data_IF_582386544059
#
_entry.id   IF_582386544059
#
_cell.length_a   1.000
_cell.length_b   1.000
_cell.length_c   1.000
_cell.angle_alpha   90.00
_cell.angle_beta   90.00
_cell.angle_gamma   90.00
#
_symmetry.space_group_name_H-M   'P 1'
#
loop_
_entity.id
_entity.type
_entity.pdbx_description
1 polymer ?
#
# COMPACT_ATOMS: atom_id res chain seq x y z
N UNK A 1 27.92 3.28 27.68
CA UNK A 1 26.99 3.59 27.09
C UNK A 1 26.22 2.84 26.37
N UNK A 2 24.83 2.71 26.34
CA UNK A 2 24.18 1.31 26.06
C UNK A 2 23.80 1.92 25.24
N UNK A 3 24.33 1.48 23.69
CA UNK A 3 24.14 1.89 22.41
C UNK A 3 22.52 1.56 22.42
N UNK A 4 22.22 2.68 21.40
CA UNK A 4 21.03 2.70 20.56
C UNK A 4 20.47 1.42 20.03
N UNK A 5 19.23 0.96 20.16
CA UNK A 5 19.23 -0.07 19.02
C UNK A 5 19.29 0.63 17.89
N UNK A 6 19.67 -0.35 16.40
CA UNK A 6 19.75 0.16 15.53
C UNK A 6 18.57 0.69 14.26
N UNK A 7 17.08 0.06 14.83
CA UNK A 7 15.83 0.09 15.03
C UNK A 7 15.45 1.54 14.71
N UNK A 8 16.12 2.65 15.94
CA UNK A 8 15.50 3.79 16.32
C UNK A 8 16.14 4.91 15.57
N UNK A 9 16.76 4.31 14.27
CA UNK A 9 17.99 5.24 13.97
C UNK A 9 17.28 5.30 12.16
N UNK A 10 16.13 4.89 11.62
CA UNK A 10 15.69 4.92 10.54
C UNK A 10 14.47 5.84 10.43
N UNK A 11 14.90 7.09 9.55
CA UNK A 11 14.03 7.74 8.99
C UNK A 11 13.28 7.28 8.09
N UNK A 12 11.89 7.20 8.20
CA UNK A 12 10.66 6.78 6.96
C UNK A 12 10.27 5.20 7.44
N UNK A 13 10.67 4.76 8.17
CA UNK A 13 9.66 3.66 8.62
C UNK A 13 9.55 3.57 10.00
N UNK A 14 9.94 4.18 11.14
CA UNK A 14 9.21 4.87 12.10
C UNK A 14 7.91 5.99 12.27
N UNK A 15 6.82 5.35 11.92
CA UNK A 15 5.57 6.17 12.47
C UNK A 15 5.65 6.69 13.99
N UNK A 16 6.81 8.30 13.48
CA UNK A 16 6.72 9.47 14.56
C UNK A 16 7.77 8.43 15.56
N UNK A 17 9.19 8.63 16.00
CA UNK A 17 9.74 8.94 16.91
C UNK A 17 10.92 10.44 16.65
N UNK A 18 9.97 11.23 17.32
CA UNK A 18 10.70 12.97 17.31
C UNK A 18 12.20 12.96 17.62
N UNK A 19 12.68 11.15 17.75
CA UNK A 19 13.80 11.38 18.55
C UNK A 19 14.65 10.49 17.39
N UNK A 20 14.61 10.98 16.16
CA UNK A 20 15.36 10.45 14.90
C UNK A 20 16.76 10.82 14.89
N UNK A 21 17.48 9.94 15.88
CA UNK A 21 19.31 10.15 16.36
C UNK A 21 19.93 9.76 15.03
N UNK A 22 20.75 10.92 14.61
CA UNK A 22 21.52 10.45 13.35
C UNK A 22 22.02 9.65 13.69
N UNK A 23 22.36 8.56 12.90
CA UNK A 23 23.35 7.25 13.31
C UNK A 23 24.49 8.44 12.57
N UNK A 24 25.95 7.98 13.45
CA UNK A 24 27.14 7.94 12.70
C UNK A 24 27.32 7.49 11.61
N UNK A 25 27.71 8.51 10.41
CA UNK A 25 27.94 8.23 8.91
C UNK A 25 28.17 7.13 8.53
N UNK A 26 29.68 6.62 9.57
CA UNK A 26 30.12 5.56 9.43
C UNK A 26 29.33 3.95 9.72
N UNK A 27 28.01 4.25 10.53
CA UNK A 27 27.15 2.98 11.00
C UNK A 27 26.22 3.23 9.87
N UNK A 28 25.99 3.97 8.98
CA UNK A 28 24.82 3.89 7.53
C UNK A 28 25.52 3.48 6.58
N UNK A 29 26.83 4.05 6.46
CA UNK A 29 28.00 3.32 5.41
C UNK A 29 27.92 1.31 5.39
N UNK A 30 28.42 1.22 7.10
CA UNK A 30 28.17 -0.30 7.30
C UNK A 30 27.07 -0.75 7.23
N UNK A 31 25.75 -0.38 7.51
CA UNK A 31 24.36 -0.69 7.96
C UNK A 31 23.99 -0.65 6.23
N UNK A 32 24.58 0.16 5.11
CA UNK A 32 24.06 -0.01 3.53
C UNK A 32 24.30 -1.52 3.31
N UNK A 33 26.42 -1.47 3.34
CA UNK A 33 27.11 -2.68 3.24
C UNK A 33 26.32 -4.34 3.44
N UNK A 34 26.48 -4.19 4.59
CA UNK A 34 26.17 -5.52 5.56
C UNK A 34 24.41 -5.57 6.40
N UNK A 35 23.67 -4.69 5.50
CA UNK A 35 22.03 -4.74 6.18
C UNK A 35 21.72 -5.83 6.20
N UNK A 36 22.03 -6.71 5.37
CA UNK A 36 21.64 -8.54 4.81
C UNK A 36 21.80 -8.74 6.75
N UNK A 37 22.93 -8.98 7.01
CA UNK A 37 23.42 -9.56 8.14
C UNK A 37 22.52 -8.96 9.43
N UNK A 38 22.14 -7.61 9.68
CA UNK A 38 21.28 -6.72 10.79
C UNK A 38 19.85 -7.34 10.56
N UNK A 39 19.52 -8.49 11.26
CA UNK A 39 18.09 -8.71 11.44
C UNK A 39 17.38 -7.78 11.96
N UNK A 40 17.48 -6.96 13.05
CA UNK A 40 16.65 -6.14 13.70
C UNK A 40 16.66 -4.31 12.97
N UNK A 41 17.21 -4.91 11.91
CA UNK A 41 17.11 -3.48 10.78
C UNK A 41 15.97 -4.08 9.85
N UNK A 42 15.72 -4.75 9.88
CA UNK A 42 14.34 -5.88 8.51
C UNK A 42 13.16 -5.13 9.07
N UNK A 43 12.03 -4.79 7.95
CA UNK A 43 10.94 -3.72 8.40
C UNK A 43 10.47 -4.70 9.33
N UNK A 44 9.48 -4.36 10.03
CA UNK A 44 8.17 -5.52 10.63
C UNK A 44 6.86 -5.12 10.50
N UNK A 45 6.23 -6.43 10.72
CA UNK A 45 4.78 -5.80 10.51
C UNK A 45 4.24 -6.78 11.55
N UNK A 46 3.68 -6.85 12.71
CA UNK A 46 3.38 -7.99 13.81
C UNK A 46 2.26 -8.03 13.69
N UNK A 47 1.85 -9.03 13.61
CA UNK A 47 0.55 -10.09 13.79
C UNK A 47 -0.13 -9.85 15.02
N UNK A 48 -1.34 -9.65 15.46
CA UNK A 48 -1.97 -10.10 16.99
C UNK A 48 -2.65 -11.00 17.01
N UNK A 49 -2.66 -11.99 17.13
CA UNK A 49 -3.82 -13.37 16.75
C UNK A 49 -4.60 -12.89 17.91
N UNK A 50 -6.15 -13.04 17.72
CA UNK A 50 -7.36 -12.71 18.25
C UNK A 50 -8.19 -13.90 18.23
N UNK A 51 -9.07 -14.46 19.46
CA UNK A 51 -10.71 -14.89 18.90
C UNK A 51 -11.51 -14.22 17.54
N UNK A 52 -12.33 -15.34 17.11
CA UNK A 52 -13.53 -15.19 16.54
C UNK A 52 -13.96 -13.87 17.05
N UNK A 53 -14.61 -14.13 18.68
CA UNK A 53 -15.55 -13.42 19.23
C UNK A 53 -14.62 -11.45 19.52
N UNK A 54 -13.16 -11.50 19.57
CA UNK A 54 -12.42 -10.27 19.52
C UNK A 54 -12.72 -9.74 18.18
N UNK A 55 -12.67 -10.33 17.02
CA UNK A 55 -12.35 -9.83 15.90
C UNK A 55 -14.00 -9.20 14.85
N UNK A 56 -15.02 -9.69 15.86
CA UNK A 56 -16.27 -9.47 15.72
C UNK A 56 -16.97 -8.76 16.58
N UNK A 57 -16.41 -8.24 17.96
CA UNK A 57 -16.40 -7.20 18.26
C UNK A 57 -15.74 -5.48 18.21
N UNK A 58 -14.71 -5.23 17.61
CA UNK A 58 -14.47 -5.19 16.86
C UNK A 58 -14.44 -3.80 16.24
N UNK A 59 -14.95 -2.69 16.45
CA UNK A 59 -15.41 -1.40 16.04
C UNK A 59 -14.57 -0.02 16.05
N UNK A 60 -15.18 0.90 15.46
CA UNK A 60 -14.19 2.08 15.73
C UNK A 60 -13.26 2.91 16.87
N UNK A 61 -13.70 2.36 17.90
CA UNK A 61 -14.00 2.67 19.19
C UNK A 61 -12.54 1.77 19.75
N UNK A 62 -12.97 0.43 19.34
CA UNK A 62 -12.51 -0.54 20.09
C UNK A 62 -11.81 -1.45 18.80
N UNK A 63 -10.84 -0.87 17.57
CA UNK A 63 -10.15 -1.25 16.53
C UNK A 63 -9.76 -2.50 16.33
N UNK A 64 -8.87 -2.90 17.95
CA UNK A 64 -8.24 -4.48 17.67
C UNK A 64 -9.09 -5.54 18.80
N UNK A 65 -10.18 -4.99 19.13
CA UNK A 65 -11.16 -6.06 19.58
C UNK A 65 -10.78 -6.52 21.04
N UNK A 66 -9.91 -6.24 21.54
CA UNK A 66 -9.61 -6.87 22.88
C UNK A 66 -8.37 -5.67 23.54
N UNK A 67 -8.15 -5.90 24.91
CA UNK A 67 -7.56 -4.50 25.68
C UNK A 67 -6.25 -5.40 25.21
N UNK A 68 -5.91 -6.38 25.55
CA UNK A 68 -4.28 -6.78 25.18
C UNK A 68 -3.99 -6.05 23.87
N UNK A 69 -4.93 -6.38 22.88
CA UNK A 69 -4.03 -5.91 21.62
C UNK A 69 -4.29 -4.72 21.34
N UNK A 70 -5.31 -4.08 22.32
CA UNK A 70 -4.96 -2.08 22.24
C UNK A 70 -3.80 -1.90 23.07
N UNK A 71 -3.47 -2.11 23.90
CA UNK A 71 -2.28 -2.39 24.90
C UNK A 71 -0.87 -2.31 23.89
N UNK A 72 -0.69 -3.43 23.24
CA UNK A 72 0.06 -3.93 22.22
C UNK A 72 -0.20 -3.10 21.01
N UNK A 73 -1.01 -2.41 20.48
CA UNK A 73 -0.54 -1.33 19.32
C UNK A 73 -0.58 -0.10 19.66
N UNK A 74 -0.52 0.37 21.26
CA UNK A 74 -0.04 1.52 21.59
C UNK A 74 1.41 1.11 21.79
N UNK A 75 1.58 0.14 22.36
CA UNK A 75 3.30 0.01 22.94
C UNK A 75 4.40 -0.11 21.54
N UNK A 76 3.56 -0.30 20.15
CA UNK A 76 4.24 -0.76 19.19
C UNK A 76 4.29 0.93 18.34
N UNK A 77 2.92 1.76 18.10
CA UNK A 77 3.04 3.27 18.01
C UNK A 77 3.74 3.64 18.59
N UNK A 78 4.29 3.58 19.50
CA UNK A 78 5.52 4.43 20.72
C UNK A 78 6.75 3.95 19.69
N UNK A 79 6.88 2.97 19.26
CA UNK A 79 7.94 2.47 18.25
C UNK A 79 8.13 2.60 16.65
N UNK A 80 6.56 3.13 16.50
CA UNK A 80 6.22 3.40 14.58
C UNK A 80 6.33 1.62 14.08
N UNK A 81 6.10 0.65 15.26
CA UNK A 81 5.97 -0.23 14.33
C UNK A 81 4.11 -0.20 13.85
N UNK A 82 4.00 -1.16 12.63
CA UNK A 82 2.16 -1.10 12.62
C UNK A 82 2.18 -3.14 13.00
N UNK A 83 0.73 -2.76 13.68
CA UNK A 83 0.14 -3.79 14.48
C UNK A 83 -1.10 -3.95 13.42
N UNK A 84 -1.70 -5.17 13.29
CA UNK A 84 -3.25 -5.36 12.54
C UNK A 84 -3.46 -6.98 13.46
N UNK A 85 -5.13 -6.70 13.65
CA UNK A 85 -5.30 -8.19 14.10
C UNK A 85 -5.77 -9.02 13.23
N UNK A 86 -5.34 -10.61 13.20
CA UNK A 86 -6.39 -11.33 12.82
C UNK A 86 -6.28 -12.67 13.51
N UNK A 87 -6.97 -13.71 13.03
CA UNK A 87 -7.68 -14.65 13.77
C UNK A 87 -7.48 -15.99 13.15
N UNK A 88 -5.90 -16.73 13.27
CA UNK A 88 -5.64 -17.80 12.79
C UNK A 88 -6.67 -18.80 12.30
N UNK A 89 -7.08 -18.99 13.51
CA UNK A 89 -8.43 -20.14 13.88
C UNK A 89 -9.12 -20.37 12.47
N UNK A 90 -9.71 -18.52 12.22
CA UNK A 90 -10.72 -18.32 11.60
C UNK A 90 -10.37 -18.06 10.32
N UNK A 91 -8.92 -18.20 9.96
CA UNK A 91 -8.53 -18.16 8.76
C UNK A 91 -8.36 -19.70 7.93
N UNK A 92 -8.04 -20.38 9.14
CA UNK A 92 -7.93 -21.71 8.59
C UNK A 92 -9.07 -22.69 8.11
N UNK A 93 -9.91 -22.15 8.82
CA UNK A 93 -11.49 -22.97 8.55
C UNK A 93 -12.26 -22.13 7.54
N UNK A 94 -11.60 -20.83 7.16
CA UNK A 94 -11.81 -20.30 6.00
C UNK A 94 -11.38 -20.93 4.54
N UNK A 95 -9.94 -20.89 5.04
CA UNK A 95 -9.06 -21.57 3.21
C UNK A 95 -10.12 -23.11 3.22
N UNK A 96 -10.79 -23.95 3.71
CA UNK A 96 -11.20 -25.06 3.29
C UNK A 96 -13.04 -24.68 2.35
N UNK A 97 -13.37 -23.71 3.02
CA UNK A 97 -14.25 -23.03 2.03
C UNK A 97 -14.59 -22.30 1.16
N UNK A 98 -13.46 -21.63 0.47
CA UNK A 98 -13.15 -21.01 -0.52
C UNK A 98 -13.56 -21.01 -1.79
N UNK A 99 -13.81 -22.47 -1.81
CA UNK A 99 -14.44 -22.60 -3.26
C UNK A 99 -16.11 -22.12 -3.21
N UNK A 100 -16.66 -22.59 -2.40
CA UNK A 100 -18.32 -22.03 -2.22
C UNK A 100 -18.14 -21.17 -1.21
N UNK A 101 -18.53 -19.93 -2.07
CA UNK A 101 -18.58 -18.27 -1.57
C UNK A 101 -20.04 -18.20 -0.74
N UNK A 102 -20.96 -18.99 -1.28
CA UNK A 102 -22.27 -18.64 -0.28
C UNK A 102 -22.08 -19.59 1.15
N UNK A 103 -21.59 -20.93 0.68
CA UNK A 103 -21.64 -21.74 2.52
C UNK A 103 -20.21 -20.25 3.09
N UNK A 104 -19.06 -19.55 2.72
CA UNK A 104 -18.66 -18.97 3.63
C UNK A 104 -19.22 -18.11 3.83
N UNK A 105 -20.16 -17.25 2.90
CA UNK A 105 -21.02 -16.12 3.78
C UNK A 105 -21.84 -16.53 5.04
N UNK A 106 -22.72 -17.92 4.43
CA UNK A 106 -23.06 -18.01 5.78
C UNK A 106 -22.82 -18.18 6.92
N UNK A 107 -21.87 -18.77 7.23
CA UNK A 107 -20.52 -19.52 7.77
C UNK A 107 -20.05 -18.11 8.60
N UNK A 108 -19.28 -17.25 7.88
CA UNK A 108 -18.96 -15.49 8.38
C UNK A 108 -20.35 -14.90 9.38
N UNK A 109 -21.35 -15.04 8.42
CA UNK A 109 -22.46 -14.62 9.42
C UNK A 109 -23.02 -14.93 10.77
N UNK A 110 -22.65 -16.44 10.97
CA UNK A 110 -23.30 -17.31 11.94
C UNK A 110 -21.97 -17.09 13.01
N UNK A 111 -20.92 -16.09 12.70
CA UNK A 111 -19.61 -15.46 13.73
C UNK A 111 -19.78 -13.82 14.18
N UNK A 112 -20.93 -13.40 13.30
CA UNK A 112 -21.14 -11.72 13.49
C UNK A 112 -20.48 -11.41 12.33
N UNK A 113 -19.57 -11.50 11.99
CA UNK A 113 -19.06 -11.19 10.08
C UNK A 113 -19.97 -11.47 9.47
N UNK A 114 -18.94 -10.84 8.39
CA UNK A 114 -19.72 -10.53 7.03
C UNK A 114 -18.03 -9.92 6.12
N UNK A 115 -18.23 -10.90 4.71
CA UNK A 115 -16.65 -10.72 4.21
C UNK A 115 -17.33 -9.37 3.82
N UNK A 116 -16.38 -8.75 2.94
CA UNK A 116 -16.63 -7.41 2.52
C UNK A 116 -15.96 -6.94 1.43
N UNK A 117 -15.60 -6.05 1.12
CA UNK A 117 -14.94 -5.25 0.18
C UNK A 117 -14.80 -4.35 0.95
N UNK A 118 -13.66 -3.27 0.79
CA UNK A 118 -13.54 -2.07 1.97
C UNK A 118 -14.21 -1.01 0.45
N UNK A 119 -15.26 -0.34 1.43
CA UNK A 119 -16.11 0.99 0.68
C UNK A 119 -17.71 0.90 1.26
N UNK A 120 -18.08 0.07 2.17
CA UNK A 120 -19.34 -0.03 2.51
C UNK A 120 -18.72 0.31 3.68
N UNK A 121 -19.98 1.35 3.98
CA UNK A 121 -19.99 2.47 5.85
C UNK A 121 -20.31 1.50 6.83
N UNK A 122 -21.30 0.47 6.57
CA UNK A 122 -22.60 0.15 7.68
C UNK A 122 -21.82 -0.66 8.53
N UNK A 123 -21.05 -1.71 8.06
CA UNK A 123 -19.99 -2.44 8.73
C UNK A 123 -18.74 -2.82 8.51
N UNK A 124 -17.95 -3.20 9.78
CA UNK A 124 -16.69 -3.33 9.37
C UNK A 124 -15.97 -4.61 8.37
N UNK A 125 -15.94 -4.63 7.45
CA UNK A 125 -16.11 -6.49 6.73
C UNK A 125 -14.62 -7.00 7.64
N UNK A 126 -14.79 -7.79 7.46
CA UNK A 126 -14.04 -9.37 7.51
C UNK A 126 -13.36 -9.41 6.13
N UNK A 127 -11.69 -9.14 6.42
CA UNK A 127 -10.49 -8.91 5.15
C UNK A 127 -9.44 -10.55 5.92
N UNK A 128 -9.40 -11.19 5.30
CA UNK A 128 -8.48 -12.33 5.33
C UNK A 128 -7.16 -11.63 5.72
N UNK A 129 -6.06 -12.06 6.41
CA UNK A 129 -5.06 -12.08 6.68
C UNK A 129 -3.94 -11.88 5.36
N UNK A 130 -4.07 -12.60 4.67
CA UNK A 130 -3.30 -13.06 3.51
C UNK A 130 -3.33 -11.85 2.54
N UNK A 131 -5.31 -11.22 2.34
CA UNK A 131 -5.10 -9.96 1.55
C UNK A 131 -4.82 -8.56 2.15
N UNK A 132 -4.72 -8.61 3.43
CA UNK A 132 -4.15 -7.56 4.34
C UNK A 132 -2.68 -7.32 3.87
N UNK A 133 -1.99 -8.79 3.95
CA UNK A 133 -0.68 -9.05 3.70
C UNK A 133 -0.19 -8.60 2.35
N UNK A 134 -1.39 -8.75 1.61
CA UNK A 134 -0.90 -8.31 0.34
C UNK A 134 -1.03 -6.92 0.11
N UNK A 135 -1.71 -6.10 0.69
CA UNK A 135 -1.81 -4.31 0.82
C UNK A 135 -0.72 -4.10 1.46
N UNK A 136 -0.27 -4.71 3.01
CA UNK A 136 0.46 -3.80 2.97
C UNK A 136 2.12 -4.46 3.03
N UNK A 137 2.50 -5.58 2.86
CA UNK A 137 3.44 -5.87 2.39
C UNK A 137 4.56 -4.87 1.22
N UNK A 138 3.98 -4.35 0.32
CA UNK A 138 4.51 -3.81 -1.00
C UNK A 138 4.97 -2.78 -0.33
N UNK A 139 4.31 -1.41 0.11
CA UNK A 139 4.65 -0.42 1.08
C UNK A 139 6.12 -0.52 2.16
N UNK A 140 5.25 -1.03 2.67
CA UNK A 140 6.82 -1.60 3.40
C UNK A 140 8.00 -2.18 3.31
N UNK A 141 7.79 -2.83 2.23
CA UNK A 141 9.40 -3.00 1.42
C UNK A 141 9.69 -1.79 0.49
N UNK A 142 8.59 -0.40 0.39
CA UNK A 142 8.88 0.44 -0.51
C UNK A 142 8.89 -0.04 -2.02
N UNK A 143 7.82 -1.07 -1.93
CA UNK A 143 7.46 -0.91 -3.30
C UNK A 143 6.00 0.07 -3.73
N UNK A 144 6.18 -0.04 -5.07
CA UNK A 144 5.16 0.47 -5.38
C UNK A 144 4.30 -0.28 -6.76
N UNK A 145 2.98 -0.77 -6.35
CA UNK A 145 2.15 -1.56 -7.65
C UNK A 145 1.68 -0.42 -8.49
N UNK A 146 2.26 -0.90 -10.08
CA UNK A 146 1.21 -0.46 -11.14
C UNK A 146 0.74 -1.17 -12.03
N UNK A 147 -0.43 -1.19 -12.99
CA UNK A 147 -0.94 -1.96 -13.65
C UNK A 147 -0.67 -1.57 -15.21
N UNK A 148 -0.68 -3.08 -15.91
CA UNK A 148 -0.63 -2.39 -17.55
C UNK A 148 -1.70 -3.52 -17.68
N UNK A 149 -2.51 -3.03 -18.56
CA UNK A 149 -3.78 -3.48 -18.99
C UNK A 149 -4.60 -3.58 -20.25
N UNK A 150 -4.40 -4.94 -21.51
CA UNK A 150 -5.09 -4.75 -22.48
C UNK A 150 -5.49 -6.01 -22.74
N UNK A 151 -6.30 -6.12 -23.91
CA UNK A 151 -7.20 -7.24 -24.89
C UNK A 151 -6.89 -8.30 -23.87
N UNK A 152 -5.87 -8.77 -24.17
CA UNK A 152 -5.47 -10.28 -24.12
C UNK A 152 -4.64 -10.17 -22.43
N UNK A 153 -4.01 -8.94 -21.94
CA UNK A 153 -3.36 -9.77 -20.90
C UNK A 153 -3.42 -8.33 -19.66
N UNK A 154 -4.16 -8.65 -18.83
CA UNK A 154 -4.06 -7.96 -17.18
C UNK A 154 -3.12 -7.76 -16.39
N UNK A 155 -2.29 -7.35 -16.07
CA UNK A 155 -0.44 -7.37 -15.09
C UNK A 155 -0.46 -6.40 -14.04
N UNK A 156 -0.16 -6.64 -13.14
CA UNK A 156 0.18 -5.62 -12.05
C UNK A 156 1.40 -5.84 -11.79
N UNK A 157 2.71 -4.92 -11.52
CA UNK A 157 4.14 -4.59 -11.81
C UNK A 157 4.16 -3.88 -10.45
N UNK A 158 5.22 -4.77 -9.85
CA UNK A 158 5.77 -4.51 -8.55
C UNK A 158 7.07 -3.63 -8.70
N UNK A 159 7.32 -2.10 -8.31
CA UNK A 159 8.51 -1.54 -8.55
C UNK A 159 9.44 -1.03 -7.53
N UNK A 160 10.69 -0.49 -6.75
CA UNK A 160 10.91 0.30 -5.74
C UNK A 160 10.64 1.39 -6.03
N UNK A 161 10.01 1.97 -5.03
CA UNK A 161 9.83 3.37 -4.95
C UNK A 161 10.80 4.15 -4.50
N UNK A 162 11.08 4.89 -5.81
CA UNK A 162 12.37 5.81 -5.31
C UNK A 162 11.81 7.32 -5.87
N UNK A 163 12.25 8.57 -5.36
CA UNK A 163 12.19 9.95 -5.92
C UNK A 163 12.67 9.94 -7.08
N UNK A 164 12.35 10.91 -7.92
CA UNK A 164 13.25 11.19 -9.02
C UNK A 164 14.62 11.86 -8.93
N UNK A 165 15.46 12.14 -7.48
CA UNK A 165 16.83 12.15 -7.38
C UNK A 165 17.24 10.47 -7.05
N UNK A 166 16.65 9.63 -7.25
CA UNK A 166 16.91 8.02 -6.47
C UNK A 166 17.09 8.04 -5.16
N UNK A 167 16.66 8.75 -4.22
CA UNK A 167 16.61 8.31 -2.51
C UNK A 167 15.06 7.59 -2.71
N UNK A 168 15.23 7.00 -1.75
CA UNK A 168 13.94 6.11 -0.83
C UNK A 168 13.45 6.95 -0.17
N UNK A 169 11.60 6.80 -0.54
CA UNK A 169 10.37 7.65 0.40
C UNK A 169 10.50 7.47 1.47
N UNK A 170 9.69 8.06 2.42
CA UNK A 170 9.42 7.77 3.86
C UNK A 170 7.80 6.78 3.35
N UNK A 171 7.61 6.19 4.57
CA UNK A 171 6.27 5.25 4.01
C UNK A 171 5.93 5.55 5.44
N UNK A 172 4.75 6.27 5.44
CA UNK A 172 3.30 5.74 6.90
C UNK A 172 2.48 4.56 6.03
N UNK A 173 2.05 3.73 7.07
CA UNK A 173 1.27 2.89 7.03
C UNK A 173 0.13 3.39 7.49
N UNK A 174 -0.47 3.86 6.41
CA UNK A 174 -2.02 4.08 6.51
C UNK A 174 -2.67 3.06 7.85
N UNK A 175 -3.50 3.61 8.82
CA UNK A 175 -4.08 2.67 9.95
C UNK A 175 -4.93 2.68 9.53
N UNK A 176 -5.98 1.42 9.43
CA UNK A 176 -6.96 0.61 8.99
C UNK A 176 -8.42 1.69 9.66
N UNK A 177 -8.07 2.72 10.23
CA UNK A 177 -8.99 3.26 11.04
C UNK A 177 -8.93 4.87 10.25
N UNK A 178 -8.03 5.18 9.33
CA UNK A 178 -8.36 5.98 7.98
C UNK A 178 -9.26 5.72 6.89
N UNK A 179 -10.96 5.88 7.21
CA UNK A 179 -11.82 5.85 6.55
C UNK A 179 -11.46 7.46 5.28
N UNK A 180 -10.82 7.76 5.66
CA UNK A 180 -10.56 9.27 4.15
C UNK A 180 -10.10 8.34 3.43
N UNK A 181 -10.42 8.45 2.01
CA UNK A 181 -10.15 8.68 0.76
C UNK A 181 -8.88 9.34 0.28
N UNK A 182 -7.37 8.81 0.37
CA UNK A 182 -6.34 9.15 -0.14
C UNK A 182 -6.73 10.89 -0.37
N UNK A 183 -7.00 11.88 0.21
CA UNK A 183 -6.70 12.91 0.53
C UNK A 183 -6.90 13.99 -1.39
N UNK A 184 -7.67 13.77 -1.98
CA UNK A 184 -7.59 14.74 -3.95
C UNK A 184 -7.57 15.73 -3.42
N UNK A 185 -6.31 16.37 -4.08
CA UNK A 185 -5.78 17.61 -4.59
C UNK A 185 -7.10 18.31 -4.54
N UNK A 186 -7.90 18.83 -4.23
CA UNK A 186 -8.99 19.61 -4.90
C UNK A 186 -8.48 21.04 -5.01
N UNK A 187 -8.78 21.34 -5.95
CA UNK A 187 -8.50 22.78 -6.67
C UNK A 187 -9.19 23.79 -6.11
N UNK A 188 -8.48 24.47 -4.73
CA UNK A 188 -8.94 25.94 -4.55
C UNK A 188 -8.12 26.64 -3.85
N UNK A 189 -7.27 26.94 -3.40
CA UNK A 189 -6.68 28.22 -2.46
C UNK A 189 -6.21 27.96 -1.41
N UNK A 190 -4.75 28.83 -0.54
CA UNK A 190 -4.96 29.78 -0.86
C UNK A 190 -3.22 29.53 -1.47
N UNK A 191 -2.45 30.74 -2.49
CA UNK A 191 -1.27 30.60 -2.23
C UNK A 191 0.05 30.36 -1.18
N UNK A 192 0.06 28.80 -1.47
CA UNK A 192 1.47 27.83 -0.73
C UNK A 192 2.15 27.63 -2.43
N UNK A 193 3.37 27.83 -1.55
CA UNK A 193 5.00 27.37 -2.90
C UNK A 193 4.95 26.40 -3.33
N UNK A 194 5.50 26.03 -4.65
CA UNK A 194 4.93 25.00 -5.75
C UNK A 194 5.45 23.67 -5.17
N UNK A 195 4.93 22.59 -4.87
CA UNK A 195 5.56 21.50 -6.07
C UNK A 195 5.78 20.79 -4.51
N UNK A 196 5.13 20.14 -3.90
CA UNK A 196 5.15 18.62 -2.49
C UNK A 196 4.44 17.13 -3.38
N UNK A 197 3.83 17.24 -3.93
CA UNK A 197 2.92 16.53 -4.46
C UNK A 197 3.09 15.24 -5.59
N UNK A 198 4.49 16.15 -6.28
CA UNK A 198 4.55 15.49 -7.81
C UNK A 198 5.94 14.69 -7.45
N UNK A 199 6.20 14.71 -6.68
CA UNK A 199 8.38 13.77 -6.72
C UNK A 199 7.96 12.35 -5.89
N UNK A 200 6.53 12.32 -5.43
CA UNK A 200 6.53 11.32 -4.83
C UNK A 200 5.66 10.14 -5.98
N UNK A 201 6.83 9.22 -6.31
CA UNK A 201 6.52 7.99 -7.26
C UNK A 201 7.53 6.98 -8.30
N UNK A 202 7.46 6.77 -8.72
CA UNK A 202 8.14 6.19 -9.81
C UNK A 202 8.65 6.78 -10.98
N UNK A 203 9.86 7.14 -11.07
CA UNK A 203 10.04 7.72 -12.60
C UNK A 203 9.59 6.28 -13.76
N UNK A 204 9.09 7.32 -14.98
CA UNK A 204 8.48 6.03 -15.71
C UNK A 204 9.97 4.91 -16.09
N UNK A 205 11.03 5.64 -16.46
CA UNK A 205 12.14 5.01 -17.20
C UNK A 205 12.43 3.36 -16.03
N UNK A 206 12.13 3.85 -15.00
CA UNK A 206 12.77 2.62 -13.85
C UNK A 206 11.01 1.73 -14.04
N UNK A 207 9.84 2.43 -14.24
CA UNK A 207 8.85 1.27 -14.05
C UNK A 207 8.44 0.63 -15.40
N UNK A 208 9.09 1.21 -16.27
CA UNK A 208 9.44 0.32 -17.96
C UNK A 208 10.26 -0.99 -17.61
N UNK A 209 11.23 -0.27 -16.90
CA UNK A 209 12.30 -1.34 -16.97
C UNK A 209 12.10 -2.62 -15.93
N UNK A 210 10.57 -2.42 -15.27
CA UNK A 210 10.06 -3.62 -14.40
C UNK A 210 9.57 -4.48 -15.63
N UNK A 211 9.36 -4.48 -16.76
CA UNK A 211 8.21 -4.91 -17.57
C UNK A 211 9.56 -5.57 -18.50
N UNK A 212 10.56 -4.87 -19.16
CA UNK A 212 11.79 -5.40 -19.54
C UNK A 212 12.49 -4.06 -19.77
N UNK A 213 13.91 -4.75 -19.71
CA UNK A 213 15.05 -3.99 -19.29
C UNK A 213 15.32 -2.92 -20.44
N UNK A 214 14.98 -3.83 -22.04
CA UNK A 214 15.20 -2.69 -22.81
C UNK A 214 14.39 -1.84 -23.46
N UNK A 215 13.42 -1.58 -22.16
CA UNK A 215 12.41 -0.06 -22.22
C UNK A 215 12.74 0.72 -21.63
N UNK A 216 13.40 0.86 -20.93
CA UNK A 216 13.98 1.82 -19.72
C UNK A 216 14.58 2.84 -20.44
N UNK A 217 15.31 2.66 -21.98
CA UNK A 217 15.99 4.36 -22.82
C UNK A 217 15.24 4.44 -23.68
N UNK A 218 14.10 3.78 -24.27
CA UNK A 218 13.33 3.89 -25.19
C UNK A 218 11.42 4.22 -25.05
N UNK A 219 11.25 4.50 -23.28
CA UNK A 219 10.22 5.52 -23.35
C UNK A 219 10.19 7.19 -23.88
N UNK A 220 9.42 7.17 -24.39
CA UNK A 220 9.05 8.53 -25.04
C UNK A 220 8.16 9.16 -24.34
N UNK A 221 6.92 8.81 -23.83
CA UNK A 221 5.55 9.11 -22.75
C UNK A 221 4.95 8.30 -22.55
N UNK A 222 4.31 8.61 -21.64
CA UNK A 222 3.37 7.67 -20.91
C UNK A 222 1.47 8.22 -21.24
N UNK A 223 0.79 6.97 -21.14
CA UNK A 223 -0.73 7.69 -20.94
C UNK A 223 -0.57 6.61 -20.06
N UNK A 224 -1.52 7.18 -18.52
CA UNK A 224 -1.94 7.08 -17.50
C UNK A 224 -3.45 6.73 -17.02
N UNK A 225 -4.18 6.35 -16.18
CA UNK A 225 -5.01 6.35 -15.75
C UNK A 225 -5.33 6.03 -14.08
N UNK A 226 -6.21 6.68 -13.68
CA UNK A 226 -6.28 5.34 -12.34
C UNK A 226 -7.43 4.76 -11.97
N UNK A 227 -6.24 3.62 -11.32
CA UNK A 227 -7.61 2.35 -10.96
C UNK A 227 -8.66 2.66 -10.90
N UNK A 228 -9.45 3.40 -9.74
CA UNK A 228 -10.70 3.72 -9.18
C UNK A 228 -11.18 4.33 -10.78
N UNK A 229 -11.05 5.38 -11.28
CA UNK A 229 -11.48 6.06 -12.38
C UNK A 229 -11.96 4.45 -13.42
N UNK A 230 -11.21 3.68 -14.03
CA UNK A 230 -11.60 2.84 -14.72
C UNK A 230 -12.12 1.73 -14.12
N UNK A 231 -12.64 1.07 -13.45
CA UNK A 231 -13.44 0.47 -12.12
C UNK A 231 -15.01 1.07 -11.73
N UNK A 232 -15.18 2.46 -11.45
CA UNK A 232 -16.20 3.05 -11.83
C UNK A 232 -16.80 3.13 -13.33
N UNK A 233 -16.00 2.85 -14.21
CA UNK A 233 -16.55 3.15 -15.35
C UNK A 233 -16.72 1.51 -16.01
N UNK A 234 -16.68 0.60 -15.10
CA UNK A 234 -17.21 -0.59 -15.23
C UNK A 234 -16.68 -1.07 -16.75
N UNK A 235 -16.58 -2.57 -17.09
CA UNK A 235 -17.19 -3.13 -18.39
C UNK A 235 -17.86 -3.18 -19.30
N UNK A 236 -18.65 -1.85 -19.15
CA UNK A 236 -19.68 -2.00 -20.27
C UNK A 236 -19.02 -1.19 -21.61
N UNK A 237 -19.72 -2.90 -22.17
CA UNK A 237 -19.76 -2.17 -23.79
C UNK A 237 -18.32 -2.29 -24.67
N UNK A 238 -18.73 -2.39 -26.10
CA UNK A 238 -17.73 -2.85 -26.70
C UNK A 238 -16.55 -1.97 -27.26
N UNK A 239 -16.35 -0.63 -26.83
CA UNK A 239 -15.65 0.72 -26.56
C UNK A 239 -14.63 0.50 -25.68
N UNK A 240 -14.22 -0.32 -24.76
CA UNK A 240 -13.28 -0.28 -23.58
C UNK A 240 -13.18 0.69 -22.38
N UNK A 241 -13.12 0.36 -21.72
CA UNK A 241 -13.14 1.51 -20.21
C UNK A 241 -12.29 2.55 -20.43
N UNK A 242 -10.94 2.19 -21.11
CA UNK A 242 -10.22 3.45 -21.32
C UNK A 242 -10.41 4.39 -22.30
N UNK A 243 -11.47 4.19 -23.59
CA UNK A 243 -11.77 4.85 -24.30
C UNK A 243 -12.57 6.02 -23.94
N UNK A 244 -13.48 5.36 -22.66
CA UNK A 244 -14.74 6.12 -22.52
C UNK A 244 -13.79 6.83 -21.05
N UNK A 245 -12.59 6.76 -20.03
CA UNK A 245 -12.24 6.88 -19.41
C UNK A 245 -11.31 8.28 -20.05
N UNK A 246 -10.65 8.37 -21.31
CA UNK A 246 -10.43 9.01 -22.61
C UNK A 246 -11.87 10.33 -22.64
N UNK A 247 -12.58 10.10 -23.08
CA UNK A 247 -13.84 10.81 -23.46
C UNK A 247 -14.16 11.69 -22.21
N UNK A 248 -14.18 10.99 -21.27
CA UNK A 248 -14.08 11.78 -19.69
C UNK A 248 -13.25 12.59 -19.44
N UNK A 249 -12.12 12.45 -19.47
CA UNK A 249 -10.93 13.51 -19.53
C UNK A 249 -10.15 12.70 -18.27
N UNK A 250 -10.17 11.86 -17.79
CA UNK A 250 -9.46 10.86 -17.01
C UNK A 250 -8.43 10.56 -17.32
N UNK A 251 -7.96 10.56 -18.62
CA UNK A 251 -6.87 10.07 -19.43
C UNK A 251 -5.41 11.24 -18.66
N UNK A 252 -4.70 11.22 -18.49
CA UNK A 252 -3.34 11.32 -18.47
C UNK A 252 -2.20 11.61 -19.21
N UNK A 253 -1.24 12.24 -19.85
CA UNK A 253 -0.41 12.20 -20.76
C UNK A 253 0.93 12.61 -19.99
N UNK A 254 1.91 11.95 -19.77
CA UNK A 254 3.31 12.74 -19.14
C UNK A 254 4.35 12.52 -20.11
N UNK A 255 5.41 12.61 -20.44
CA UNK A 255 6.46 13.04 -20.88
C UNK A 255 6.85 11.94 -20.66
N UNK A 256 8.31 11.56 -21.08
CA UNK A 256 9.25 10.32 -20.71
C UNK A 256 9.96 10.32 -19.43
N UNK A 257 9.94 11.63 -18.87
CA UNK A 257 10.50 11.67 -17.86
C UNK A 257 9.32 11.57 -16.31
N UNK A 258 8.11 11.53 -17.00
CA UNK A 258 6.74 11.02 -15.54
C UNK A 258 6.82 10.07 -14.84
N UNK A 259 6.12 10.54 -13.54
CA UNK A 259 6.14 9.82 -12.72
C UNK A 259 4.82 8.72 -12.25
N UNK A 260 4.83 7.62 -12.38
CA UNK A 260 4.20 6.65 -12.20
C UNK A 260 3.78 6.57 -10.75
N UNK A 261 2.32 6.65 -10.66
CA UNK A 261 1.83 6.75 -9.04
C UNK A 261 1.63 5.45 -8.68
N UNK A 262 1.43 4.94 -7.22
CA UNK A 262 0.44 4.25 -6.71
C UNK A 262 -0.93 3.44 -7.17
N UNK A 263 -1.23 2.48 -7.73
CA UNK A 263 -2.67 2.29 -8.40
C UNK A 263 -2.97 2.46 -9.57
N UNK A 264 -1.81 3.27 -10.40
CA UNK A 264 -2.11 3.90 -11.96
C UNK A 264 -2.29 2.86 -12.65
N UNK A 265 -2.70 2.46 -13.93
CA UNK A 265 -2.64 1.92 -15.30
C UNK A 265 -1.97 2.60 -15.91
N UNK A 266 -1.33 2.22 -16.74
CA UNK A 266 -0.19 2.68 -17.91
C UNK A 266 -0.31 1.78 -18.99
N UNK A 267 0.58 2.78 -20.17
CA UNK A 267 0.54 2.62 -21.37
C UNK A 267 1.85 3.46 -21.36
N UNK A 268 3.05 2.93 -22.01
CA UNK A 268 4.42 3.32 -22.53
C UNK A 268 4.23 3.25 -23.82
N UNK A 269 4.63 4.58 -24.33
CA UNK A 269 5.20 4.80 -25.73
C UNK A 269 6.37 4.80 -25.93
N UNK A 270 6.72 4.03 -26.44
CA UNK A 270 8.19 3.55 -26.94
C UNK A 270 8.62 4.10 -27.98
N UNK A 271 9.92 4.29 -28.19
CA UNK A 271 10.57 4.69 -29.28
C UNK A 271 11.05 3.40 -30.69
#
# INVERSE_FOLDING_TARGET
>A
QAGTPAREARSGLAGCSADSQQLHPRFEELAQRYLHLLVTWKPLLVLADVEVADVAAADDVTPFGNASCQHLAEHLAQRGLPCLTTCTALEGEVAGMRDDPDFLQEYLESCGLKEGQEGDPKLRPWISCAAELTRRIPPLLNLLTYYTAGDKEARAWMCPRVRRDGSSLAFELTPRTSLAPVSVGKAGGPKGTPGKGDDEGVPAALAARAIHTGFESRVKGLELWRFQDLDELGPSDASGAKERAKIAGKARKLPAMGVVQESDVVEFALK
#
